data_IF_719162578364
#
_entry.id   IF_719162578364
#
_cell.length_a   1.000
_cell.length_b   1.000
_cell.length_c   1.000
_cell.angle_alpha   90.00
_cell.angle_beta   90.00
_cell.angle_gamma   90.00
#
_symmetry.space_group_name_H-M   'P 1'
#
loop_
_entity.id
_entity.type
_entity.pdbx_description
1 polymer ?
#
# COMPACT_ATOMS: atom_id res chain seq x y z
N UNK A 1 42.10 -21.99 -12.05
CA UNK A 1 40.85 -21.19 -11.55
C UNK A 1 41.16 -20.67 -10.30
N UNK A 2 40.75 -19.19 -9.76
CA UNK A 2 40.44 -19.19 -9.15
C UNK A 2 39.64 -18.85 -8.46
N UNK A 3 39.71 -18.75 -7.01
CA UNK A 3 38.61 -19.41 -5.84
C UNK A 3 38.39 -17.31 -6.19
N UNK A 4 37.10 -17.00 -6.59
CA UNK A 4 36.72 -16.23 -6.88
C UNK A 4 36.17 -15.58 -5.09
N UNK A 5 36.81 -15.33 -4.32
CA UNK A 5 36.39 -14.90 -3.08
C UNK A 5 35.02 -14.72 -3.30
N UNK A 6 33.83 -15.46 -3.04
CA UNK A 6 32.77 -14.82 -2.67
C UNK A 6 32.53 -14.25 -1.25
N UNK A 7 32.35 -12.84 -1.83
CA UNK A 7 32.32 -11.55 -1.01
C UNK A 7 31.09 -11.86 -0.22
N UNK A 8 31.27 -12.22 1.14
CA UNK A 8 29.96 -12.76 1.45
C UNK A 8 29.00 -11.14 1.76
N UNK A 9 28.39 -10.62 0.78
CA UNK A 9 28.06 -9.44 0.29
C UNK A 9 26.68 -9.33 1.58
N UNK A 10 26.46 -8.38 2.60
CA UNK A 10 25.85 -8.22 3.81
C UNK A 10 24.43 -8.60 3.27
N UNK A 11 23.63 -9.18 4.11
CA UNK A 11 22.43 -9.47 4.02
C UNK A 11 21.78 -8.37 3.39
N UNK A 12 21.13 -8.34 2.61
CA UNK A 12 20.57 -7.10 2.40
C UNK A 12 19.38 -6.70 3.15
N UNK A 13 19.33 -6.28 4.33
CA UNK A 13 17.97 -6.45 5.37
C UNK A 13 18.03 -4.54 5.70
N UNK A 14 17.12 -4.48 4.82
CA UNK A 14 15.82 -3.47 5.26
C UNK A 14 15.44 -3.13 6.67
N UNK A 15 15.54 -2.92 7.96
CA UNK A 15 15.23 -3.55 9.07
C UNK A 15 14.87 -1.80 9.71
N UNK A 16 14.01 -1.41 9.82
CA UNK A 16 13.62 -0.13 10.85
C UNK A 16 13.90 -0.82 12.23
N UNK A 17 14.88 0.92 12.78
CA UNK A 17 15.44 0.22 14.37
C UNK A 17 14.50 1.29 15.24
N UNK A 18 13.33 1.26 14.63
CA UNK A 18 12.12 2.01 15.82
C UNK A 18 12.06 0.68 16.69
N UNK A 19 11.49 1.38 17.58
CA UNK A 19 11.36 0.76 19.62
C UNK A 19 10.77 -0.06 19.06
N UNK A 20 9.01 -0.29 18.64
CA UNK A 20 8.15 -0.79 18.01
C UNK A 20 8.22 -2.40 17.46
N UNK A 21 9.15 -1.68 16.12
CA UNK A 21 9.63 -3.18 15.29
C UNK A 21 10.67 -3.99 15.96
N UNK A 22 11.75 -3.43 16.52
CA UNK A 22 12.73 -3.89 17.65
C UNK A 22 12.15 -4.56 18.69
N UNK A 23 11.07 -4.27 19.54
CA UNK A 23 10.07 -5.31 20.31
C UNK A 23 9.48 -6.56 19.52
N UNK A 24 8.85 -6.48 18.37
CA UNK A 24 8.35 -7.04 17.54
C UNK A 24 9.01 -8.28 16.89
N UNK A 25 10.41 -8.31 16.93
CA UNK A 25 11.47 -8.94 16.34
C UNK A 25 11.92 -9.29 17.53
N UNK A 26 12.01 -8.95 18.91
CA UNK A 26 12.31 -9.56 20.12
C UNK A 26 11.71 -10.56 19.99
N UNK A 27 10.69 -10.22 20.07
CA UNK A 27 9.53 -11.59 20.43
C UNK A 27 9.24 -12.64 18.83
N UNK A 28 9.34 -12.20 18.13
CA UNK A 28 9.22 -13.07 16.61
C UNK A 28 8.09 -12.99 16.38
N UNK A 29 7.32 -11.39 16.18
CA UNK A 29 6.15 -11.56 16.17
C UNK A 29 5.47 -11.57 14.54
N UNK A 30 4.92 -12.55 13.87
CA UNK A 30 4.43 -12.44 12.90
C UNK A 30 2.99 -11.55 12.49
N UNK A 31 3.11 -10.85 11.10
CA UNK A 31 2.39 -9.85 10.96
C UNK A 31 0.69 -10.19 11.16
N UNK A 32 0.08 -11.42 11.32
CA UNK A 32 -1.10 -12.06 11.96
C UNK A 32 -0.84 -11.89 12.92
N UNK A 33 -0.29 -12.39 14.13
CA UNK A 33 0.14 -12.73 15.03
C UNK A 33 -0.40 -11.00 16.10
N UNK A 34 0.72 -10.12 15.19
CA UNK A 34 0.72 -8.53 15.70
C UNK A 34 -0.43 -8.03 15.91
N UNK A 35 -1.23 -8.40 14.82
CA UNK A 35 -2.56 -7.98 14.41
C UNK A 35 -3.87 -8.78 15.29
N UNK A 36 -4.01 -10.06 15.58
CA UNK A 36 -4.53 -10.64 16.79
C UNK A 36 -4.48 -9.83 18.77
N UNK A 37 -3.34 -10.09 18.40
CA UNK A 37 -2.56 -9.62 19.71
C UNK A 37 -3.53 -7.68 19.62
N UNK A 38 -3.54 -7.30 18.47
CA UNK A 38 -3.99 -5.66 18.79
C UNK A 38 -5.73 -5.95 18.82
N UNK A 39 -6.53 -7.01 18.11
CA UNK A 39 -7.83 -6.97 18.55
C UNK A 39 -7.56 -7.49 19.98
N UNK A 40 -7.34 -8.52 20.12
CA UNK A 40 -7.64 -8.72 21.71
C UNK A 40 -7.30 -7.82 22.76
N UNK A 41 -6.01 -6.69 22.64
CA UNK A 41 -6.08 -5.64 23.62
C UNK A 41 -6.95 -4.72 23.54
N UNK A 42 -7.74 -3.96 22.09
CA UNK A 42 -8.77 -3.44 21.61
C UNK A 42 -10.12 -4.18 22.52
N UNK A 43 -9.97 -5.24 22.17
CA UNK A 43 -11.44 -5.63 22.70
C UNK A 43 -11.34 -5.68 24.06
N UNK A 44 -10.79 -6.69 24.02
CA UNK A 44 -10.32 -6.49 26.25
C UNK A 44 -10.54 -5.15 27.31
N UNK A 45 -9.90 -4.27 26.08
CA UNK A 45 -9.77 -2.81 27.37
C UNK A 45 -11.13 -2.16 26.83
N UNK A 46 -11.92 -2.13 25.05
CA UNK A 46 -13.00 -1.43 25.39
C UNK A 46 -14.20 -2.14 26.37
N UNK A 47 -14.26 -3.30 25.96
CA UNK A 47 -15.09 -4.28 26.99
C UNK A 47 -15.30 -3.97 28.18
N UNK A 48 -13.64 -4.01 29.12
CA UNK A 48 -13.34 -3.83 30.23
C UNK A 48 -13.90 -2.44 30.71
N UNK A 49 -13.91 -1.53 29.88
CA UNK A 49 -14.11 0.02 29.82
C UNK A 49 -15.63 0.06 30.28
N UNK A 50 -16.33 -0.23 28.88
CA UNK A 50 -17.63 -0.53 28.86
C UNK A 50 -18.70 -1.37 29.70
N UNK A 51 -18.29 -2.18 30.47
CA UNK A 51 -18.62 -2.77 31.63
C UNK A 51 -18.51 -2.02 32.68
N UNK A 52 -17.15 -1.57 32.77
CA UNK A 52 -17.35 -1.05 34.42
C UNK A 52 -17.53 0.18 34.43
N UNK A 53 -18.11 0.74 33.25
CA UNK A 53 -18.89 2.61 33.08
C UNK A 53 -19.88 2.22 32.80
N UNK A 54 -20.56 1.32 32.68
CA UNK A 54 -21.81 1.02 32.23
C UNK A 54 -22.06 1.53 30.61
N UNK A 55 -21.36 2.22 29.88
CA UNK A 55 -21.15 2.41 28.37
C UNK A 55 -21.32 1.48 27.61
N UNK A 56 -21.78 0.11 27.69
CA UNK A 56 -21.94 -0.65 26.87
C UNK A 56 -22.98 -0.90 26.11
N UNK A 57 -24.27 -0.81 27.14
CA UNK A 57 -25.74 -0.32 26.89
C UNK A 57 -26.21 1.10 27.83
N UNK A 58 -25.78 2.37 27.58
CA UNK A 58 -25.79 3.44 28.35
C UNK A 58 -27.70 3.59 27.90
N UNK A 59 -28.66 4.04 28.50
CA UNK A 59 -29.50 4.56 28.60
C UNK A 59 -30.04 5.31 28.03
N UNK A 60 -31.38 5.79 27.13
CA UNK A 60 -31.46 6.22 26.21
C UNK A 60 -31.21 7.99 25.81
N UNK A 61 -30.29 8.40 26.77
CA UNK A 61 -29.85 9.23 25.82
C UNK A 61 -28.36 9.46 25.69
N UNK A 62 -27.47 8.28 25.74
CA UNK A 62 -26.08 7.76 25.41
C UNK A 62 -25.96 6.74 24.13
N UNK A 63 -25.42 6.79 23.40
CA UNK A 63 -25.12 5.02 22.92
C UNK A 63 -24.16 4.71 22.91
N UNK A 64 -23.84 3.17 23.49
CA UNK A 64 -23.35 2.78 23.46
C UNK A 64 -22.45 1.95 22.62
N UNK A 65 -21.39 1.76 23.30
CA UNK A 65 -20.34 0.71 22.22
C UNK A 65 -20.71 -0.14 21.04
N UNK A 66 -21.83 -0.73 21.56
CA UNK A 66 -22.99 -1.87 20.97
C UNK A 66 -23.45 -1.17 19.41
N UNK A 67 -23.61 -0.01 19.81
CA UNK A 67 -24.31 0.94 18.77
C UNK A 67 -23.22 1.77 17.98
N UNK A 68 -22.18 1.61 18.27
CA UNK A 68 -20.96 2.62 17.42
C UNK A 68 -20.75 2.25 16.41
N UNK A 69 -20.86 2.10 14.90
CA UNK A 69 -19.88 1.20 13.84
C UNK A 69 -18.46 1.97 13.93
N UNK A 70 -18.57 2.70 14.03
CA UNK A 70 -17.11 3.35 14.24
C UNK A 70 -16.47 2.98 14.79
N UNK A 71 -16.49 2.33 15.93
CA UNK A 71 -15.57 2.05 16.96
C UNK A 71 -15.27 0.54 16.28
N UNK A 72 -16.21 -0.04 15.87
CA UNK A 72 -15.77 -1.43 15.41
C UNK A 72 -15.44 -1.73 14.45
N UNK A 73 -15.30 -0.66 13.37
CA UNK A 73 -14.22 -0.67 12.41
C UNK A 73 -13.55 -0.23 12.63
N UNK A 74 -13.03 1.14 13.96
CA UNK A 74 -11.37 1.61 13.60
C UNK A 74 -10.57 0.14 14.63
N UNK A 75 -11.33 0.29 15.78
CA UNK A 75 -10.68 -0.66 17.01
C UNK A 75 -10.57 -2.26 16.78
N UNK A 76 -11.33 -2.53 15.82
CA UNK A 76 -11.50 -4.28 16.04
C UNK A 76 -11.48 -4.48 14.76
N UNK A 77 -11.11 -3.77 13.29
CA UNK A 77 -10.88 -3.80 12.45
C UNK A 77 -9.47 -3.06 11.64
N UNK A 78 -9.64 -1.79 11.60
CA UNK A 78 -8.30 -0.98 10.89
C UNK A 78 -7.33 -1.08 11.86
N UNK A 79 -7.39 -1.06 13.09
CA UNK A 79 -6.28 -1.28 14.08
C UNK A 79 -5.30 -2.37 14.22
N UNK A 80 -5.96 -3.38 13.81
CA UNK A 80 -5.54 -4.94 13.66
C UNK A 80 -4.93 -4.78 12.95
N UNK A 81 -5.54 -4.99 11.54
CA UNK A 81 -4.43 -4.60 10.25
C UNK A 81 -3.84 -3.33 10.24
N UNK A 82 -3.63 -2.25 10.65
CA UNK A 82 -2.57 -1.70 10.59
C UNK A 82 -1.24 -2.33 11.17
N UNK A 83 -1.77 -2.41 12.85
CA UNK A 83 -0.49 -3.04 13.49
C UNK A 83 0.26 -4.24 12.77
N UNK A 84 -0.54 -5.30 12.07
CA UNK A 84 0.04 -6.42 11.30
C UNK A 84 0.53 -5.70 10.07
N UNK A 85 0.40 -5.09 9.44
CA UNK A 85 0.76 -4.56 8.18
C UNK A 85 2.16 -3.53 8.48
N UNK A 86 2.19 -2.72 9.15
CA UNK A 86 3.43 -2.42 9.88
C UNK A 86 4.53 -3.28 10.26
N UNK A 87 3.93 -4.80 10.78
CA UNK A 87 5.29 -5.71 11.18
C UNK A 87 5.59 -6.37 9.87
N UNK A 88 4.35 -6.25 8.65
CA UNK A 88 4.61 -7.12 7.40
C UNK A 88 5.64 -6.14 6.50
N UNK A 89 5.95 -4.59 6.43
CA UNK A 89 6.05 -3.69 5.79
C UNK A 89 7.66 -3.67 6.07
N UNK A 90 8.14 -4.19 7.01
CA UNK A 90 9.58 -4.39 7.51
C UNK A 90 10.36 -5.10 6.81
N UNK A 91 10.01 -6.25 6.34
CA UNK A 91 10.46 -7.37 5.47
C UNK A 91 9.98 -6.99 3.80
N UNK A 92 9.08 -6.35 3.80
CA UNK A 92 8.97 -6.43 2.36
C UNK A 92 9.65 -5.79 1.48
N UNK A 93 10.62 -5.17 1.92
CA UNK A 93 11.61 -4.13 1.04
C UNK A 93 12.74 -5.56 0.78
N UNK A 94 12.84 -6.51 1.61
CA UNK A 94 14.55 -7.14 1.49
C UNK A 94 13.61 -8.47 0.44
N UNK A 95 12.04 -8.52 0.78
CA UNK A 95 11.65 -9.98 0.45
C UNK A 95 11.22 -9.66 -1.36
N UNK A 96 11.08 -8.13 -1.88
CA UNK A 96 11.40 -7.58 -2.78
C UNK A 96 12.56 -7.76 -4.05
N UNK A 97 13.72 -7.46 -3.15
CA UNK A 97 14.91 -7.12 -4.11
C UNK A 97 15.55 -8.66 -3.68
N UNK A 98 14.80 -9.57 -3.22
CA UNK A 98 15.42 -10.77 -3.04
C UNK A 98 14.83 -11.51 -4.11
N UNK A 99 13.61 -11.27 -4.22
CA UNK A 99 12.33 -11.95 -5.62
C UNK A 99 13.02 -11.45 -6.79
N UNK A 100 13.52 -10.30 -6.58
CA UNK A 100 13.97 -9.70 -8.27
C UNK A 100 15.00 -10.00 -8.64
N UNK A 101 16.29 -10.20 -7.33
CA UNK A 101 17.35 -11.04 -7.70
C UNK A 101 16.92 -12.45 -7.91
N UNK A 102 16.85 -13.30 -7.26
CA UNK A 102 15.99 -14.16 -7.85
C UNK A 102 16.01 -14.92 -8.91
N UNK A 103 14.85 -14.04 -9.65
CA UNK A 103 13.95 -14.54 -10.50
C UNK A 103 15.13 -13.60 -11.70
N UNK A 104 16.14 -13.40 -11.73
CA UNK A 104 16.89 -12.64 -12.59
C UNK A 104 16.41 -10.95 -13.11
N UNK A 105 15.35 -10.74 -12.72
CA UNK A 105 15.03 -9.47 -13.55
C UNK A 105 15.91 -8.46 -13.39
N UNK A 106 16.93 -8.63 -12.06
CA UNK A 106 17.74 -7.36 -11.91
C UNK A 106 19.21 -8.07 -11.59
N UNK A 107 20.00 -7.80 -11.46
CA UNK A 107 21.60 -8.48 -11.62
C UNK A 107 22.41 -7.46 -10.15
N UNK A 108 22.91 -8.04 -9.57
CA UNK A 108 23.66 -7.95 -8.52
C UNK A 108 24.52 -7.40 -8.45
N UNK A 109 24.86 -5.85 -8.41
CA UNK A 109 25.92 -5.33 -8.63
C UNK A 109 26.43 -4.18 -7.68
N UNK A 110 27.46 -3.61 -7.68
CA UNK A 110 27.72 -3.01 -6.73
C UNK A 110 26.74 -1.03 -6.71
N UNK A 111 25.96 -0.82 -8.05
CA UNK A 111 25.01 0.34 -7.61
C UNK A 111 23.35 -0.28 -7.05
N UNK A 112 23.48 -1.55 -7.12
CA UNK A 112 22.16 -1.84 -6.05
C UNK A 112 22.33 -1.87 -4.83
N UNK A 113 24.01 -2.46 -4.49
CA UNK A 113 24.48 -2.42 -3.09
C UNK A 113 24.15 -0.84 -1.97
N UNK A 114 24.78 -0.21 -3.47
CA UNK A 114 24.98 1.28 -3.09
C UNK A 114 23.62 2.14 -2.57
N UNK A 115 22.49 1.48 -3.36
CA UNK A 115 21.03 2.19 -3.60
C UNK A 115 20.25 1.18 -1.65
N UNK A 116 20.74 -0.27 -1.74
CA UNK A 116 20.53 -0.34 -0.31
C UNK A 116 21.37 0.15 0.82
N UNK A 117 22.16 0.32 1.00
CA UNK A 117 22.94 0.71 2.07
C UNK A 117 22.27 2.04 1.91
N UNK A 118 22.30 3.08 1.07
CA UNK A 118 21.35 4.58 1.00
C UNK A 118 20.14 4.06 1.88
N UNK A 119 19.27 3.30 1.32
CA UNK A 119 17.58 3.35 1.70
C UNK A 119 17.93 2.81 3.50
N UNK A 120 18.56 1.89 3.40
CA UNK A 120 18.94 1.04 4.79
C UNK A 120 19.32 1.95 6.11
N UNK A 121 19.92 3.25 5.65
CA UNK A 121 20.70 4.03 6.94
C UNK A 121 19.73 5.04 7.06
N UNK A 122 18.26 5.42 6.31
CA UNK A 122 17.40 6.67 6.29
C UNK A 122 16.01 5.33 7.43
N UNK A 123 15.91 4.14 6.94
CA UNK A 123 15.15 3.10 8.12
C UNK A 123 15.80 3.05 9.39
N UNK A 124 17.42 3.32 9.56
CA UNK A 124 17.69 3.14 11.06
C UNK A 124 17.98 4.23 11.73
N UNK A 125 17.39 5.20 10.80
CA UNK A 125 17.76 6.97 11.91
C UNK A 125 16.79 6.85 13.09
N UNK A 126 17.53 6.66 14.64
CA UNK A 126 16.62 6.69 15.36
C UNK A 126 16.43 7.92 15.65
N UNK A 127 16.10 9.04 15.03
CA UNK A 127 15.92 10.43 15.44
C UNK A 127 14.30 10.39 15.01
N UNK A 128 14.27 9.91 13.53
CA UNK A 128 12.79 9.91 13.26
C UNK A 128 11.69 8.88 13.93
N UNK A 129 12.12 7.30 14.60
CA UNK A 129 11.67 7.17 15.50
C UNK A 129 11.35 7.86 16.83
N UNK A 130 11.95 8.88 17.24
CA UNK A 130 11.57 9.95 18.33
C UNK A 130 10.68 11.05 18.44
N UNK A 131 10.98 11.53 16.93
CA UNK A 131 10.16 12.83 16.40
C UNK A 131 8.52 11.58 15.98
N UNK A 132 8.38 10.82 15.47
CA UNK A 132 7.40 10.02 15.50
C UNK A 132 6.47 9.63 16.40
N UNK A 133 7.61 9.23 17.90
CA UNK A 133 6.74 8.93 19.54
C UNK A 133 6.17 9.91 20.08
N UNK A 134 6.67 11.07 19.49
CA UNK A 134 6.69 12.82 20.06
C UNK A 134 5.37 13.24 19.64
N UNK A 135 5.28 13.15 18.16
CA UNK A 135 4.18 13.28 17.58
C UNK A 135 2.82 12.82 17.75
N UNK A 136 2.50 11.39 18.03
CA UNK A 136 1.47 10.22 18.43
C UNK A 136 1.35 10.57 19.43
N UNK A 137 2.27 10.75 20.66
CA UNK A 137 2.23 11.32 21.83
C UNK A 137 0.85 12.36 22.12
N UNK A 138 1.67 13.25 21.24
CA UNK A 138 0.87 14.65 21.96
C UNK A 138 -0.66 14.57 20.94
N UNK A 139 -0.50 14.38 19.60
CA UNK A 139 -1.72 13.66 18.67
C UNK A 139 -2.97 12.80 19.95
N UNK A 140 -2.24 12.18 20.74
CA UNK A 140 -3.04 11.19 21.40
C UNK A 140 -3.51 12.02 22.89
N UNK A 141 -2.81 13.03 23.40
CA UNK A 141 -3.27 13.33 24.36
C UNK A 141 -4.04 14.71 24.35
N UNK A 142 -3.80 15.41 23.03
CA UNK A 142 -4.64 16.11 22.27
C UNK A 142 -5.87 15.70 21.95
N UNK A 143 -6.45 14.12 21.55
CA UNK A 143 -7.79 13.46 21.17
C UNK A 143 -8.25 13.50 22.73
N UNK A 144 -7.25 12.97 23.91
CA UNK A 144 -8.34 13.17 24.53
C UNK A 144 -8.60 14.00 25.45
N UNK A 145 -7.74 15.47 25.97
CA UNK A 145 -8.12 16.56 26.10
C UNK A 145 -10.03 17.53 25.06
N UNK A 146 -9.42 16.82 23.97
CA UNK A 146 -10.23 17.56 23.32
C UNK A 146 -11.37 16.76 22.63
N UNK A 147 -11.71 15.58 23.49
CA UNK A 147 -13.29 14.89 23.61
C UNK A 147 -13.72 15.62 24.41
N UNK A 148 -15.15 15.46 24.27
CA UNK A 148 -15.91 16.10 24.85
C UNK A 148 -16.44 15.08 25.89
N UNK A 149 -16.46 15.77 27.44
CA UNK A 149 -16.75 14.82 28.50
C UNK A 149 -17.98 14.37 28.53
N UNK A 150 -18.80 14.02 29.75
CA UNK A 150 -20.13 14.09 30.23
C UNK A 150 -21.00 14.79 30.26
N UNK A 151 -20.24 16.37 30.31
CA UNK A 151 -20.66 17.41 30.23
C UNK A 151 -21.58 17.66 29.44
N UNK A 152 -21.13 18.03 28.18
CA UNK A 152 -21.13 18.27 26.92
C UNK A 152 -22.39 17.69 25.98
N UNK A 153 -23.71 18.04 26.27
CA UNK A 153 -25.13 17.50 25.48
C UNK A 153 -24.99 17.26 24.33
N UNK A 154 -23.80 17.91 23.43
CA UNK A 154 -24.22 17.35 21.80
C UNK A 154 -23.03 16.49 21.71
N UNK A 155 -22.04 15.38 22.54
CA UNK A 155 -21.50 14.40 22.29
C UNK A 155 -21.88 13.15 22.53
N UNK A 156 -22.84 12.38 22.26
CA UNK A 156 -23.63 11.45 22.37
C UNK A 156 -22.88 9.93 22.64
N UNK A 157 -21.58 10.30 22.06
CA UNK A 157 -20.64 8.40 21.92
C UNK A 157 -20.21 7.77 23.43
N UNK A 158 -20.02 6.49 23.27
CA UNK A 158 -19.94 5.70 24.50
C UNK A 158 -18.50 6.27 25.52
N UNK A 159 -17.69 6.97 24.57
CA UNK A 159 -16.39 7.52 25.37
C UNK A 159 -16.71 8.85 26.04
N UNK A 160 -17.91 9.77 25.73
CA UNK A 160 -18.30 10.57 26.67
C UNK A 160 -19.02 10.17 28.04
N UNK A 161 -19.53 8.97 27.66
CA UNK A 161 -19.96 7.93 29.48
C UNK A 161 -19.42 8.98 30.39
N UNK A 162 -17.71 8.76 30.74
CA UNK A 162 -16.60 9.22 31.75
C UNK A 162 -15.88 9.45 31.06
N UNK A 163 -15.06 10.64 31.97
CA UNK A 163 -14.31 11.56 31.66
C UNK A 163 -12.71 10.81 32.00
N UNK A 164 -12.88 9.77 32.09
CA UNK A 164 -12.00 8.72 32.17
C UNK A 164 -11.50 7.95 30.59
N UNK A 165 -12.46 7.54 29.67
CA UNK A 165 -12.44 6.99 28.78
C UNK A 165 -12.04 7.41 27.55
N UNK A 166 -11.52 8.79 27.53
CA UNK A 166 -11.13 9.51 26.67
C UNK A 166 -9.19 9.69 26.99
N UNK A 167 -8.89 9.31 28.05
CA UNK A 167 -7.50 9.04 28.68
C UNK A 167 -7.13 7.93 28.51
N UNK A 168 -8.20 6.77 28.86
CA UNK A 168 -7.23 5.27 28.06
C UNK A 168 -7.57 4.97 26.85
N UNK A 169 -8.76 5.42 26.20
CA UNK A 169 -8.59 5.32 25.00
C UNK A 169 -7.37 6.08 24.07
N UNK A 170 -6.98 6.95 24.54
CA UNK A 170 -5.62 7.72 24.46
C UNK A 170 -4.25 6.46 24.13
N UNK A 171 -4.05 5.68 24.50
CA UNK A 171 -3.67 4.57 24.53
C UNK A 171 -3.33 3.62 22.96
N UNK A 172 -4.40 3.26 22.85
CA UNK A 172 -4.45 2.69 21.51
C UNK A 172 -4.10 3.65 20.16
N UNK A 173 -5.14 4.80 21.04
CA UNK A 173 -4.72 5.86 19.31
C UNK A 173 -3.43 6.16 19.62
N UNK A 174 -2.54 6.79 20.72
CA UNK A 174 -0.93 6.48 20.57
C UNK A 174 -0.44 5.71 19.82
N UNK A 175 -0.77 4.34 19.79
CA UNK A 175 -0.27 2.93 19.17
C UNK A 175 -0.21 2.88 17.75
N UNK A 176 -1.87 3.20 17.32
CA UNK A 176 -2.24 3.52 16.13
C UNK A 176 -1.74 4.68 15.17
N UNK A 177 -1.42 6.20 15.81
CA UNK A 177 -0.81 7.08 15.30
C UNK A 177 0.47 6.95 14.96
N UNK A 178 1.35 6.29 15.98
CA UNK A 178 2.77 5.92 15.92
C UNK A 178 3.01 5.00 14.75
N UNK A 179 2.11 4.01 14.66
CA UNK A 179 2.29 2.87 13.40
C UNK A 179 2.02 3.21 12.14
N UNK A 180 0.98 3.99 12.07
CA UNK A 180 0.77 4.89 10.98
C UNK A 180 1.24 5.53 10.10
N UNK A 181 1.83 6.41 11.29
CA UNK A 181 3.09 7.45 10.82
C UNK A 181 4.09 6.69 10.62
N UNK A 182 4.73 5.74 11.30
CA UNK A 182 5.82 5.25 10.85
C UNK A 182 5.97 4.06 9.40
N UNK A 183 4.88 3.51 9.53
CA UNK A 183 4.29 2.50 8.52
C UNK A 183 4.51 3.41 6.97
N UNK A 184 3.87 5.15 7.24
CA UNK A 184 4.02 5.48 6.40
C UNK A 184 5.31 5.94 5.34
N UNK A 185 6.04 6.41 6.90
CA UNK A 185 7.50 6.51 6.19
C UNK A 185 8.11 5.25 5.57
N UNK A 186 7.85 3.89 6.11
CA UNK A 186 8.33 3.00 5.40
C UNK A 186 7.92 2.63 4.13
N UNK A 187 6.53 2.46 4.04
CA UNK A 187 6.23 2.34 2.52
C UNK A 187 6.98 3.92 1.79
N UNK A 188 7.07 5.02 2.07
CA UNK A 188 7.32 6.09 0.81
C UNK A 188 9.25 5.19 0.71
N UNK A 189 9.56 4.96 1.72
CA UNK A 189 11.07 4.91 1.75
C UNK A 189 11.09 3.57 0.64
N UNK A 190 10.56 2.47 0.66
CA UNK A 190 10.41 1.30 0.04
C UNK A 190 9.80 1.71 -2.13
N UNK A 191 8.82 2.69 -1.63
CA UNK A 191 8.76 3.11 -3.24
C UNK A 191 9.64 3.88 -3.60
N UNK A 192 10.59 4.84 -2.90
CA UNK A 192 11.62 5.57 -3.53
C UNK A 192 12.92 4.58 -3.96
N UNK A 193 12.94 3.68 -3.21
CA UNK A 193 13.97 2.40 -3.25
C UNK A 193 13.86 2.09 -4.60
N UNK A 194 12.33 1.17 -5.10
CA UNK A 194 12.11 0.88 -5.80
C UNK A 194 11.76 1.66 -7.14
N UNK A 195 11.89 2.66 -6.68
CA UNK A 195 11.93 3.78 -8.09
C UNK A 195 12.84 3.94 -8.34
N UNK A 196 14.04 4.02 -7.71
CA UNK A 196 15.51 3.89 -7.78
C UNK A 196 16.31 2.50 -8.71
N UNK A 197 15.99 1.44 -8.23
CA UNK A 197 16.59 0.17 -8.63
C UNK A 197 15.98 0.94 -10.13
N UNK A 198 14.56 0.69 -10.58
CA UNK A 198 13.83 0.30 -11.60
C UNK A 198 14.54 1.93 -12.60
N UNK A 199 14.52 2.68 -11.97
CA UNK A 199 15.47 3.99 -12.50
C UNK A 199 16.90 4.04 -12.98
N UNK A 200 18.06 3.36 -12.39
CA UNK A 200 19.57 3.01 -12.77
C UNK A 200 19.09 1.69 -12.69
N UNK A 201 19.13 1.08 -12.87
CA UNK A 201 19.38 -0.25 -13.25
C UNK A 201 18.44 -1.24 -14.21
N UNK A 202 19.33 -1.83 -15.39
CA UNK A 202 18.61 -2.62 -16.20
C UNK A 202 17.94 -3.49 -15.92
N UNK A 203 16.89 -3.84 -16.36
CA UNK A 203 15.94 -4.46 -16.13
C UNK A 203 15.73 -5.75 -17.35
N UNK A 204 15.31 -7.10 -16.83
CA UNK A 204 15.47 -8.33 -17.51
C UNK A 204 13.95 -8.74 -17.59
N UNK A 205 12.74 -8.41 -18.98
CA UNK A 205 11.65 -8.75 -18.54
C UNK A 205 11.72 -10.44 -19.41
N UNK A 206 11.02 -11.18 -18.32
CA UNK A 206 10.77 -12.61 -19.26
C UNK A 206 8.98 -12.68 -19.73
N UNK A 207 9.17 -12.55 -21.54
CA UNK A 207 7.44 -12.47 -21.56
C UNK A 207 6.83 -13.79 -21.28
N UNK A 208 7.46 -14.87 -20.92
CA UNK A 208 6.87 -16.31 -20.83
C UNK A 208 6.15 -16.70 -19.28
N UNK A 209 7.09 -15.40 -18.50
CA UNK A 209 7.15 -15.89 -17.01
C UNK A 209 5.72 -16.54 -16.22
N UNK A 210 5.23 -17.27 -15.68
CA UNK A 210 3.87 -17.58 -15.21
C UNK A 210 3.21 -16.89 -14.77
N UNK A 211 3.87 -16.03 -14.00
CA UNK A 211 2.85 -14.48 -13.59
C UNK A 211 2.11 -13.47 -14.17
N UNK A 212 2.54 -13.62 -15.85
CA UNK A 212 1.92 -12.74 -16.93
C UNK A 212 1.86 -11.27 -16.51
N UNK A 213 3.43 -11.32 -15.85
CA UNK A 213 3.83 -10.10 -15.50
C UNK A 213 4.91 -9.73 -15.71
N UNK A 214 5.74 -10.61 -16.32
CA UNK A 214 6.74 -10.38 -17.05
C UNK A 214 7.92 -10.68 -15.93
N UNK A 215 7.45 -11.48 -14.77
CA UNK A 215 8.83 -11.70 -13.42
C UNK A 215 8.40 -10.63 -12.38
N UNK A 216 8.37 -9.67 -12.89
CA UNK A 216 7.28 -8.44 -11.80
C UNK A 216 6.12 -8.32 -11.20
N UNK A 217 5.49 -10.00 -10.94
CA UNK A 217 4.41 -9.96 -10.08
C UNK A 217 4.51 -10.15 -8.82
N UNK A 218 5.63 -10.32 -8.52
CA UNK A 218 5.99 -9.81 -6.76
C UNK A 218 5.44 -8.28 -6.79
N UNK A 219 5.46 -7.28 -7.04
CA UNK A 219 5.07 -5.82 -7.28
C UNK A 219 3.81 -5.80 -7.12
N UNK A 220 3.29 -6.49 -8.50
CA UNK A 220 1.74 -6.68 -8.06
C UNK A 220 1.02 -7.30 -6.80
N UNK A 221 1.67 -8.48 -6.63
CA UNK A 221 1.20 -9.10 -4.79
C UNK A 221 1.65 -8.26 -3.67
N UNK A 222 2.38 -7.38 -3.87
CA UNK A 222 2.62 -6.43 -2.85
C UNK A 222 1.69 -5.41 -2.58
N UNK A 223 1.17 -4.38 -3.90
CA UNK A 223 0.12 -3.93 -4.09
C UNK A 223 -1.38 -4.60 -4.06
N UNK A 224 -1.46 -5.44 -4.52
CA UNK A 224 -2.67 -6.07 -3.54
C UNK A 224 -2.58 -6.50 -2.33
N UNK A 225 -2.08 -6.85 -1.67
CA UNK A 225 -1.77 -6.31 -0.20
C UNK A 225 -1.58 -5.05 0.70
N UNK A 226 -1.64 -4.24 -0.02
CA UNK A 226 -1.44 -3.40 0.19
C UNK A 226 -3.09 -2.78 -0.01
N UNK A 227 -3.63 -3.11 -0.86
CA UNK A 227 -4.96 -2.93 -1.27
C UNK A 227 -5.83 -3.99 0.18
N UNK A 228 -5.59 -4.51 0.64
CA UNK A 228 -6.40 -5.26 1.88
C UNK A 228 -6.16 -3.96 3.08
N UNK A 229 -5.30 -3.63 3.42
CA UNK A 229 -4.98 -2.33 4.20
C UNK A 229 -5.79 -1.06 3.98
N UNK A 230 -5.67 -0.86 2.64
CA UNK A 230 -6.41 0.26 2.28
C UNK A 230 -8.15 0.17 2.69
N UNK A 231 -8.51 -1.12 2.14
CA UNK A 231 -9.72 -1.51 2.45
C UNK A 231 -10.39 -1.58 3.72
N UNK A 232 -9.20 -2.12 4.53
CA UNK A 232 -9.43 -1.87 5.75
C UNK A 232 -10.10 0.07 6.59
N UNK A 233 -9.19 0.42 6.07
CA UNK A 233 -9.35 1.68 6.40
C UNK A 233 -10.38 2.32 5.57
N UNK A 234 -10.66 1.98 4.50
CA UNK A 234 -11.96 2.50 4.08
C UNK A 234 -13.39 1.64 4.51
N UNK A 235 -13.38 0.60 5.24
CA UNK A 235 -14.26 0.48 6.55
C UNK A 235 -14.63 1.11 7.17
N UNK A 236 -13.36 2.07 7.85
CA UNK A 236 -13.39 2.99 8.56
C UNK A 236 -13.74 4.44 8.46
N UNK A 237 -13.49 4.78 6.73
CA UNK A 237 -14.15 6.03 6.54
C UNK A 237 -15.22 5.87 6.59
N UNK A 238 -15.93 4.63 5.92
CA UNK A 238 -17.51 4.50 5.79
C UNK A 238 -17.99 4.21 7.04
N UNK A 239 -17.83 3.79 8.07
CA UNK A 239 -18.39 4.08 9.23
C UNK A 239 -18.05 4.59 9.78
N UNK A 240 -17.23 5.94 9.64
CA UNK A 240 -17.22 7.18 9.78
C UNK A 240 -18.88 8.10 9.80
N UNK A 241 -18.63 7.84 8.07
CA UNK A 241 -19.49 9.03 7.31
C UNK A 241 -21.05 8.09 8.08
N UNK A 242 -21.49 7.18 7.81
CA UNK A 242 -22.95 5.95 8.28
C UNK A 242 -23.45 6.41 9.63
N UNK A 243 -22.23 6.98 10.32
CA UNK A 243 -21.77 7.14 11.93
C UNK A 243 -23.09 8.59 12.35
N UNK A 244 -24.40 8.02 12.13
CA UNK A 244 -25.33 8.80 12.70
C UNK A 244 -25.19 9.86 14.65
N UNK A 245 -24.05 8.80 15.20
CA UNK A 245 -24.06 8.83 16.52
C UNK A 245 -22.83 10.42 16.86
N UNK A 246 -22.50 11.00 16.17
CA UNK A 246 -21.83 12.01 16.51
C UNK A 246 -23.24 13.27 16.54
N UNK A 247 -23.01 14.58 17.55
CA UNK A 247 -23.85 15.47 17.46
C UNK A 247 -24.40 16.11 16.14
N UNK A 248 -23.45 15.94 14.63
CA UNK A 248 -23.85 15.92 13.38
C UNK A 248 -23.99 15.10 12.78
N UNK A 249 -25.22 14.47 13.20
CA UNK A 249 -25.30 13.01 11.84
C UNK A 249 -25.85 13.93 10.45
N UNK A 250 -25.72 12.93 8.99
CA UNK A 250 -25.39 13.36 7.88
C UNK A 250 -25.93 14.62 7.41
N UNK A 251 -26.94 14.92 8.71
CA UNK A 251 -28.80 15.86 8.41
C UNK A 251 -28.28 17.50 8.64
N UNK A 252 -26.99 17.55 9.33
CA UNK A 252 -26.62 19.16 9.61
C UNK A 252 -25.38 19.49 8.78
N UNK A 253 -25.35 20.06 7.97
CA UNK A 253 -23.83 21.09 7.35
C UNK A 253 -23.25 21.29 8.29
N UNK A 254 -22.40 20.89 9.17
CA UNK A 254 -21.94 20.92 10.54
C UNK A 254 -19.69 20.79 10.32
N UNK A 255 -19.21 21.80 10.64
CA UNK A 255 -17.66 21.21 10.63
C UNK A 255 -17.52 19.70 10.64
N UNK A 256 -18.28 18.75 12.00
CA UNK A 256 -17.93 17.56 12.01
C UNK A 256 -18.45 17.05 10.59
N UNK A 257 -19.42 17.30 9.94
CA UNK A 257 -19.51 16.17 8.51
C UNK A 257 -18.48 17.27 7.19
N UNK A 258 -17.92 17.85 7.25
CA UNK A 258 -16.98 18.92 6.44
C UNK A 258 -15.38 17.77 6.71
N UNK A 259 -15.77 17.35 7.44
CA UNK A 259 -13.81 16.24 8.36
C UNK A 259 -13.95 15.09 7.73
N UNK A 260 -15.28 14.20 8.28
CA UNK A 260 -15.73 13.19 7.37
C UNK A 260 -15.44 13.02 5.72
N UNK A 261 -16.33 13.94 5.31
CA UNK A 261 -16.14 14.31 3.84
C UNK A 261 -14.93 14.39 3.27
N UNK A 262 -14.62 15.03 3.81
CA UNK A 262 -12.54 15.60 3.40
C UNK A 262 -11.78 14.01 4.08
N UNK A 263 -11.93 13.36 4.62
CA UNK A 263 -11.30 12.08 5.21
C UNK A 263 -11.86 10.98 3.71
N UNK A 264 -13.06 11.17 3.11
CA UNK A 264 -13.75 10.26 2.32
C UNK A 264 -12.89 10.50 0.82
N UNK A 265 -13.27 12.32 0.54
CA UNK A 265 -12.03 12.88 -0.55
C UNK A 265 -10.65 12.28 -0.68
N UNK A 266 -10.22 12.40 0.72
CA UNK A 266 -8.63 12.35 0.70
C UNK A 266 -8.61 10.63 0.11
N UNK A 267 -9.26 9.50 0.77
CA UNK A 267 -9.52 8.71 0.93
C UNK A 267 -9.13 8.27 -0.53
N UNK A 268 -10.39 8.57 -1.40
CA UNK A 268 -10.53 8.53 -2.96
C UNK A 268 -9.56 8.86 -3.60
N UNK A 269 -8.62 9.90 -3.49
CA UNK A 269 -7.61 10.50 -3.85
C UNK A 269 -6.18 9.64 -3.66
N UNK A 270 -5.85 9.45 -2.18
CA UNK A 270 -4.80 8.91 -2.22
C UNK A 270 -4.49 7.17 -2.49
N UNK A 271 -6.02 6.48 -2.26
CA UNK A 271 -5.96 4.80 -2.68
C UNK A 271 -4.91 4.92 -4.23
N UNK A 272 -5.66 5.71 -5.48
CA UNK A 272 -4.91 5.46 -6.65
C UNK A 272 -3.81 5.78 -7.10
N UNK A 273 -3.31 7.34 -5.92
CA UNK A 273 -2.03 7.94 -5.80
C UNK A 273 -0.87 6.49 -5.67
N UNK A 274 -1.25 6.35 -3.92
CA UNK A 274 -0.74 5.17 -3.58
C UNK A 274 0.05 4.10 -4.87
N UNK A 275 -1.24 3.50 -5.49
CA UNK A 275 -1.19 2.82 -6.55
C UNK A 275 -0.36 2.78 -7.62
N UNK A 276 -0.46 4.24 -8.25
CA UNK A 276 0.15 4.36 -9.31
C UNK A 276 1.48 5.01 -8.68
N UNK A 277 1.96 5.70 -7.59
CA UNK A 277 3.35 5.55 -7.51
C UNK A 277 3.96 4.58 -6.95
N UNK A 278 3.30 3.26 -6.84
CA UNK A 278 4.15 2.12 -6.41
C UNK A 278 4.46 1.65 -7.83
N UNK A 279 3.61 1.14 -9.15
CA UNK A 279 4.18 0.61 -10.26
C UNK A 279 4.93 1.62 -11.24
N UNK A 280 4.88 2.93 -11.31
CA UNK A 280 4.86 3.87 -12.65
C UNK A 280 6.25 3.77 -12.70
N UNK A 281 7.14 3.42 -11.59
CA UNK A 281 8.72 2.86 -11.99
C UNK A 281 8.88 1.68 -12.75
N UNK A 282 8.47 0.30 -12.33
CA UNK A 282 8.54 -0.65 -12.74
C UNK A 282 7.84 -0.83 -14.41
N UNK A 283 6.82 0.02 -14.42
CA UNK A 283 5.99 0.19 -15.82
C UNK A 283 7.03 0.72 -16.90
N UNK A 284 7.66 1.79 -16.17
CA UNK A 284 8.17 2.49 -17.30
C UNK A 284 9.66 1.58 -17.62
N UNK A 285 9.90 0.87 -16.36
CA UNK A 285 11.04 0.14 -17.29
C UNK A 285 10.77 -0.75 -18.02
N UNK A 286 9.82 -1.87 -17.90
CA UNK A 286 9.44 -2.34 -18.44
C UNK A 286 9.04 -1.98 -19.86
N UNK A 287 7.98 -1.01 -20.36
CA UNK A 287 8.24 -0.42 -21.52
C UNK A 287 9.59 -0.10 -22.37
N UNK A 288 10.48 0.72 -21.52
CA UNK A 288 11.60 0.89 -22.28
C UNK A 288 11.97 -0.43 -22.32
N UNK A 289 12.14 -1.55 -21.45
CA UNK A 289 13.10 -2.92 -22.06
C UNK A 289 12.11 -3.62 -23.47
N UNK A 290 10.71 -3.45 -23.47
CA UNK A 290 10.25 -4.00 -24.38
C UNK A 290 10.58 -2.94 -26.07
N UNK A 291 11.05 -1.53 -25.66
CA UNK A 291 10.40 -0.82 -26.86
C UNK A 291 12.08 -0.65 -27.27
N UNK A 292 13.46 -1.10 -26.40
CA UNK A 292 14.79 -1.46 -26.92
C UNK A 292 14.88 -2.23 -27.73
N UNK A 293 13.99 -3.51 -27.35
CA UNK A 293 14.19 -5.48 -28.13
C UNK A 293 13.66 -4.49 -29.49
N UNK A 294 12.35 -4.42 -29.59
CA UNK A 294 11.55 -3.30 -31.10
C UNK A 294 12.35 -2.80 -31.87
N UNK A 295 13.09 -1.78 -31.05
CA UNK A 295 14.15 -0.53 -31.87
C UNK A 295 15.50 -1.65 -32.53
N UNK A 296 16.21 -2.71 -31.77
CA UNK A 296 17.02 -3.64 -32.19
C UNK A 296 16.54 -4.19 -33.11
N UNK A 297 14.92 -5.30 -33.42
CA UNK A 297 14.56 -5.82 -34.57
C UNK A 297 14.52 -5.17 -35.52
N UNK A 298 14.19 -3.88 -35.18
CA UNK A 298 13.55 -2.91 -36.57
C UNK A 298 14.64 -2.30 -37.12
N UNK A 299 16.26 -1.99 -36.30
CA UNK A 299 17.07 -2.03 -37.29
C UNK A 299 18.08 -3.20 -37.97
N UNK A 300 17.99 -4.31 -37.66
CA UNK A 300 18.23 -5.77 -38.14
C UNK A 300 17.24 -5.52 -39.43
N UNK A 301 16.08 -5.47 -39.43
CA UNK A 301 14.81 -5.82 -40.54
C UNK A 301 15.68 -4.30 -41.55
N UNK A 302 15.50 -3.47 -41.09
CA UNK A 302 15.72 -2.26 -42.30
C UNK A 302 17.98 -2.62 -42.71
N UNK A 303 18.59 -3.14 -42.01
CA UNK A 303 19.66 -3.50 -42.78
C UNK A 303 19.51 -4.37 -43.57
N UNK A 304 18.43 -5.39 -43.41
CA UNK A 304 18.31 -6.56 -44.09
C UNK A 304 17.76 -6.02 -45.69
N UNK A 305 16.42 -5.15 -45.64
CA UNK A 305 15.75 -4.49 -46.41
C UNK A 305 16.91 -3.70 -47.23
N UNK A 306 17.58 -3.13 -46.72
CA UNK A 306 18.57 -2.47 -47.65
C UNK A 306 19.65 -3.23 -48.61
N UNK A 307 19.93 -4.42 -47.67
CA UNK A 307 20.62 -5.54 -48.53
C UNK A 307 20.37 -6.39 -49.65
N UNK A 308 18.80 -6.33 -49.62
CA UNK A 308 17.71 -6.93 -50.44
C UNK A 308 17.85 -6.11 -51.64
N UNK A 309 17.85 -4.39 -51.36
CA UNK A 309 17.50 -3.77 -52.44
C UNK A 309 18.98 -3.23 -53.05
N UNK A 310 20.23 -3.61 -52.70
CA UNK A 310 21.05 -3.36 -53.48
C UNK A 310 21.59 -4.36 -53.96
N UNK A 311 20.92 -6.02 -54.17
CA UNK A 311 21.53 -6.58 -54.82
C UNK A 311 20.64 -7.23 -55.84
N UNK A 312 20.97 -6.64 -57.21
CA UNK A 312 20.34 -6.66 -58.55
C UNK A 312 20.55 -7.87 -59.09
N UNK A 313 21.36 -8.97 -58.54
CA UNK A 313 21.80 -10.44 -59.11
C UNK A 313 21.91 -11.09 -57.89
N UNK A 314 21.51 -11.47 -56.80
CA UNK A 314 21.81 -12.36 -56.26
C UNK A 314 20.97 -13.64 -56.76
N UNK A 315 22.43 -14.95 -56.14
CA UNK A 315 21.41 -16.40 -56.43
C UNK A 315 19.88 -16.50 -55.67
N UNK A 316 19.62 -17.45 -56.41
CA UNK A 316 18.37 -17.67 -55.68
C UNK A 316 18.23 -17.88 -54.21
N UNK A 317 19.53 -18.71 -53.99
CA UNK A 317 19.06 -19.05 -52.27
C UNK A 317 20.01 -17.94 -51.28
N UNK A 318 20.71 -17.27 -51.70
CA UNK A 318 21.10 -16.16 -51.03
C UNK A 318 19.68 -15.15 -50.68
N UNK A 319 18.52 -15.09 -52.04
CA UNK A 319 17.41 -14.41 -51.68
C UNK A 319 16.30 -15.06 -50.82
N UNK A 320 16.31 -16.43 -50.98
CA UNK A 320 15.57 -17.23 -50.42
C UNK A 320 16.36 -17.28 -48.49
N UNK A 321 17.15 -17.27 -48.53
CA UNK A 321 17.86 -17.15 -46.83
C UNK A 321 17.31 -15.70 -46.33
N UNK A 322 17.47 -14.77 -47.31
CA UNK A 322 17.24 -13.16 -46.21
C UNK A 322 15.71 -13.20 -45.90
N UNK A 323 14.75 -13.61 -46.88
CA UNK A 323 13.81 -13.55 -47.04
C UNK A 323 12.85 -14.11 -45.60
N UNK A 324 13.39 -15.90 -45.40
CA UNK A 324 13.26 -15.89 -44.50
C UNK A 324 14.10 -15.76 -43.02
N UNK A 325 15.03 -14.94 -43.32
CA UNK A 325 15.59 -14.48 -41.97
C UNK A 325 14.57 -13.21 -41.52
N UNK A 326 14.06 -12.57 -42.69
CA UNK A 326 12.72 -11.30 -42.58
C UNK A 326 11.64 -11.58 -42.20
N UNK A 327 10.90 -12.78 -42.12
CA UNK A 327 9.93 -13.46 -41.59
C UNK A 327 9.93 -13.73 -40.22
N UNK A 328 11.04 -14.35 -39.78
CA UNK A 328 11.80 -14.74 -38.62
C UNK A 328 11.67 -12.94 -37.68
N UNK A 329 12.27 -12.27 -38.20
CA UNK A 329 12.57 -10.84 -37.48
C UNK A 329 11.15 -10.46 -37.56
N UNK A 330 9.86 -10.63 -38.29
CA UNK A 330 8.81 -9.96 -38.51
C UNK A 330 7.63 -11.01 -37.31
N UNK A 331 8.33 -12.46 -37.40
CA UNK A 331 7.76 -12.64 -35.98
C UNK A 331 7.88 -12.54 -35.03
N UNK A 332 9.60 -12.45 -34.79
CA UNK A 332 10.22 -11.58 -33.62
C UNK A 332 9.58 -10.72 -32.91
N UNK A 333 9.59 -9.59 -33.53
CA UNK A 333 8.96 -8.61 -33.65
C UNK A 333 7.22 -7.93 -32.99
N UNK A 334 6.66 -9.38 -33.78
CA UNK A 334 5.31 -9.22 -33.31
C UNK A 334 5.05 -10.12 -32.17
N UNK A 335 5.65 -11.39 -31.62
CA UNK A 335 6.01 -11.43 -30.13
C UNK A 335 6.10 -10.40 -29.13
N UNK A 336 7.83 -9.39 -29.55
CA UNK A 336 8.18 -8.55 -28.66
C UNK A 336 6.92 -7.54 -28.13
N UNK A 337 6.69 -7.13 -29.05
CA UNK A 337 4.95 -6.03 -28.98
C UNK A 337 4.07 -6.70 -27.82
N UNK A 338 3.83 -7.79 -28.17
CA UNK A 338 3.04 -8.56 -27.01
C UNK A 338 3.76 -8.31 -25.46
N UNK A 339 4.70 -8.35 -25.18
CA UNK A 339 5.70 -8.17 -23.82
C UNK A 339 4.15 -7.47 -22.77
N UNK A 340 4.29 -8.27 -21.80
CA UNK A 340 3.70 -7.11 -21.21
C UNK A 340 4.52 -5.67 -20.61
N UNK A 341 3.14 -5.01 -20.34
CA UNK A 341 3.93 -3.61 -19.63
C UNK A 341 3.40 -3.09 -18.47
N UNK A 342 2.96 -4.18 -17.78
CA UNK A 342 2.52 -3.89 -16.97
C UNK A 342 2.94 -4.67 -15.46
N UNK A 343 3.01 -4.52 -14.51
CA UNK A 343 3.74 -5.23 -13.38
C UNK A 343 2.54 -5.87 -12.69
N UNK A 344 1.63 -6.18 -13.19
CA UNK A 344 0.40 -6.95 -12.40
C UNK A 344 -0.13 -7.89 -13.75
N UNK A 345 -0.97 -8.75 -13.27
CA UNK A 345 -2.03 -9.60 -13.80
C UNK A 345 -3.45 -8.66 -13.18
N UNK A 346 -4.31 -8.80 -14.31
CA UNK A 346 -5.33 -8.68 -14.41
C UNK A 346 -6.53 -9.38 -13.23
N UNK A 347 -5.61 -10.29 -12.73
CA UNK A 347 -6.99 -10.64 -11.52
C UNK A 347 -6.39 -9.96 -10.10
N UNK A 348 -5.31 -9.64 -9.90
CA UNK A 348 -5.01 -8.56 -9.30
C UNK A 348 -5.20 -7.38 -9.00
N UNK A 349 -5.49 -6.68 -10.50
CA UNK A 349 -5.93 -5.53 -10.54
C UNK A 349 -7.31 -5.61 -10.18
N UNK A 350 -8.22 -6.25 -10.80
CA UNK A 350 -9.90 -6.68 -9.82
C UNK A 350 -9.49 -6.82 -8.90
N UNK A 351 -8.76 -7.46 -7.81
CA UNK A 351 -9.01 -8.02 -6.55
C UNK A 351 -8.60 -6.62 -5.84
N UNK A 352 -7.73 -5.48 -5.87
CA UNK A 352 -7.11 -4.34 -5.49
C UNK A 352 -8.42 -3.19 -5.33
N UNK A 353 -9.06 -2.77 -7.03
CA UNK A 353 -10.02 -2.51 -7.18
C UNK A 353 -10.88 -2.58 -6.52
N UNK A 354 -11.57 -3.90 -6.36
CA UNK A 354 -13.08 -4.76 -5.68
C UNK A 354 -12.13 -4.49 -4.16
N UNK A 355 -11.50 -4.91 -3.16
CA UNK A 355 -10.83 -4.41 -2.21
C UNK A 355 -11.05 -3.02 -1.51
N UNK A 356 -10.40 -1.98 -2.66
CA UNK A 356 -10.32 -0.73 -2.51
C UNK A 356 -11.93 0.06 -2.47
N UNK A 357 -12.14 0.03 -3.60
CA UNK A 357 -13.95 0.75 -3.71
C UNK A 357 -14.95 -0.38 -3.07
N UNK A 358 -14.90 -1.58 -2.31
CA UNK A 358 -16.27 -1.91 -2.07
C UNK A 358 -16.75 -1.35 -0.56
N UNK A 359 -15.91 -1.23 0.31
CA UNK A 359 -16.12 -0.55 1.21
C UNK A 359 -16.84 0.79 1.59
N UNK A 360 -16.34 1.95 0.39
CA UNK A 360 -17.00 3.00 0.33
C UNK A 360 -17.84 3.00 -0.30
N UNK A 361 -18.58 2.07 -1.36
CA UNK A 361 -19.40 2.15 -2.01
C UNK A 361 -21.14 2.55 -1.06
N UNK A 362 -21.01 1.76 0.13
CA UNK A 362 -22.24 2.37 0.80
C UNK A 362 -21.99 3.73 1.51
N UNK A 363 -21.21 4.48 1.31
CA UNK A 363 -20.89 5.47 1.91
C UNK A 363 -21.49 6.57 0.79
N UNK A 364 -20.73 6.19 -0.32
CA UNK A 364 -21.01 7.07 -1.39
C UNK A 364 -22.65 7.18 -1.68
N UNK A 365 -23.10 6.18 -1.51
CA UNK A 365 -24.66 6.01 -2.22
C UNK A 365 -25.45 6.38 -1.06
N UNK A 366 -25.05 6.51 0.39
CA UNK A 366 -25.15 6.68 0.82
C UNK A 366 -25.88 8.73 0.50
N UNK A 367 -24.30 9.16 0.39
CA UNK A 367 -24.75 11.09 -0.15
C UNK A 367 -25.28 10.81 -0.96
N UNK A 368 -25.14 10.13 -2.26
CA UNK A 368 -25.63 10.41 -3.48
C UNK A 368 -27.71 10.37 -3.39
N UNK A 369 -27.72 9.43 -2.64
CA UNK A 369 -29.82 9.53 -2.00
C UNK A 369 -29.65 10.86 -1.49
N UNK A 370 -28.87 11.47 -0.66
CA UNK A 370 -29.21 12.14 0.37
C UNK A 370 -29.49 13.68 -0.60
N UNK A 371 -28.30 13.81 -1.30
CA UNK A 371 -28.52 14.87 -2.18
C UNK A 371 -29.63 15.14 -3.35
N UNK A 372 -30.16 13.78 -3.74
CA UNK A 372 -31.33 13.38 -4.46
C UNK A 372 -32.62 14.01 -3.71
N UNK A 373 -32.59 13.19 -2.56
CA UNK A 373 -33.55 13.76 -1.94
C UNK A 373 -33.95 15.36 -1.50
N UNK A 374 -32.75 15.80 -1.16
CA UNK A 374 -32.63 17.36 -1.21
C UNK A 374 -33.12 18.33 -2.29
N UNK A 375 -32.56 17.97 -3.58
CA UNK A 375 -32.65 18.20 -4.61
C UNK A 375 -34.50 18.34 -5.10
N UNK A 376 -35.21 17.53 -4.84
CA UNK A 376 -36.69 16.89 -4.80
C UNK A 376 -37.49 17.59 -4.15
N UNK A 377 -37.32 17.95 -3.10
CA UNK A 377 -38.00 18.78 -2.00
C UNK A 377 -37.42 20.32 -1.98
N UNK A 378 -37.31 20.78 -2.72
CA UNK A 378 -36.75 22.06 -3.35
C UNK A 378 -37.40 22.34 -4.71
#
# INVERSE_FOLDING_TARGET
MSETKKLKLPQVGLNNNDWLSNTMRRFNLKPWTAGILMLFFNLALDLSLAFGFGAFYPGAKTHGLSREPIVWASDFLAQPFLVGYFCWIQTVGNNLLTTLISEGIIERNSVLNEITIKYQSWLRNRWLSRIVTTISFLCAVFFAWATPGPSDPTYTGWISVSPILPWARAIPAFITLYVLLMFSFDLAIIIKMVNEVFGRLGIRVEPFHPDNAGGLGIIGRFIASLGILIGALGVEVSASLLSTNAPNGVTTLGLVYFQKLLGLILYIIFAPTLFYLTINSARRAMIKYRDSLLKNISTMINVLLKNLQKSDSLDTEVLESLIKKLRLLEEEHKIVSQFPVWPFNKNNLRKFISLVTGPIIPSVTSIGIDLITRLINI
#
